data_IF_327155359558
#
_entry.id   IF_327155359558
#
_cell.length_a   1.000
_cell.length_b   1.000
_cell.length_c   1.000
_cell.angle_alpha   90.00
_cell.angle_beta   90.00
_cell.angle_gamma   90.00
#
_symmetry.space_group_name_H-M   'P 1'
#
loop_
_entity.id
_entity.type
_entity.pdbx_description
1 polymer ?
#
# COMPACT_ATOMS: atom_id res chain seq x y z
N UNK A 1 -10.81 -8.10 -16.24
CA UNK A 1 -10.29 -7.08 -17.02
C UNK A 1 -10.71 -6.12 -15.67
N UNK A 2 -9.84 -6.16 -14.80
CA UNK A 2 -9.79 -4.99 -14.09
C UNK A 2 -8.77 -3.80 -14.19
N UNK A 3 -8.14 -4.11 -15.18
CA UNK A 3 -7.10 -2.85 -15.45
C UNK A 3 -7.28 -1.59 -15.21
N UNK A 4 -8.18 -0.77 -15.70
CA UNK A 4 -8.66 0.38 -15.70
C UNK A 4 -9.97 1.16 -15.41
N UNK A 5 -11.06 0.23 -14.60
CA UNK A 5 -12.36 0.62 -14.08
C UNK A 5 -12.42 1.05 -12.93
N UNK A 6 -11.29 0.37 -11.98
CA UNK A 6 -11.74 0.45 -10.71
C UNK A 6 -10.47 0.81 -9.53
N UNK A 7 -10.67 1.46 -8.37
CA UNK A 7 -9.72 1.96 -7.50
C UNK A 7 -8.91 0.75 -7.23
N UNK A 8 -8.46 -0.49 -7.23
CA UNK A 8 -7.55 -1.47 -6.93
C UNK A 8 -5.96 -1.55 -7.69
N UNK A 9 -5.57 -1.38 -7.03
CA UNK A 9 -4.25 -1.35 -7.33
C UNK A 9 -3.87 -2.98 -7.05
N UNK A 10 -3.55 -3.49 -8.35
CA UNK A 10 -2.98 -4.85 -8.17
C UNK A 10 -1.35 -5.19 -7.34
N UNK A 11 -1.57 -5.57 -6.21
CA UNK A 11 -0.26 -5.91 -5.82
C UNK A 11 0.33 -7.17 -5.61
N UNK A 12 -0.07 -8.41 -6.30
CA UNK A 12 0.70 -9.64 -6.51
C UNK A 12 -0.38 -10.19 -8.03
N UNK A 13 0.94 -10.28 -8.56
CA UNK A 13 0.15 -10.67 -10.14
C UNK A 13 -0.65 -11.26 -9.97
N UNK A 14 -2.25 -10.95 -10.63
CA UNK A 14 -3.79 -11.65 -10.85
C UNK A 14 -3.95 -12.40 -9.51
N UNK A 15 -3.64 -12.20 -8.19
CA UNK A 15 -4.03 -12.67 -7.01
C UNK A 15 -4.91 -11.78 -5.56
N UNK A 16 -3.64 -10.68 -5.47
CA UNK A 16 -4.25 -9.50 -4.72
C UNK A 16 -4.38 -8.34 -5.30
N UNK A 17 -5.39 -7.78 -4.77
CA UNK A 17 -5.62 -6.20 -5.28
C UNK A 17 -5.95 -5.62 -3.80
N UNK A 18 -5.60 -4.05 -3.66
CA UNK A 18 -5.94 -3.43 -2.74
C UNK A 18 -6.86 -2.12 -3.12
N UNK A 19 -7.70 -1.62 -2.23
CA UNK A 19 -8.19 -0.28 -2.74
C UNK A 19 -8.58 0.79 -1.13
N UNK A 20 -7.54 1.67 -1.59
CA UNK A 20 -7.87 2.56 -0.20
C UNK A 20 -9.46 3.00 0.13
N UNK A 21 -9.64 3.43 1.42
CA UNK A 21 -10.89 3.77 1.79
C UNK A 21 -10.62 5.60 2.11
N UNK A 22 -12.10 5.77 2.96
CA UNK A 22 -12.12 7.12 3.71
C UNK A 22 -11.37 7.01 4.85
N UNK A 23 -10.75 7.72 5.54
CA UNK A 23 -9.91 7.76 6.84
C UNK A 23 -9.05 7.45 6.63
N UNK A 24 -8.93 5.80 7.76
CA UNK A 24 -7.35 5.27 7.57
C UNK A 24 -7.88 3.88 7.16
N UNK A 25 -8.96 3.57 6.77
CA UNK A 25 -9.87 2.37 6.04
C UNK A 25 -9.38 2.14 4.63
N UNK A 26 -8.74 0.67 4.64
CA UNK A 26 -8.58 -0.02 3.57
C UNK A 26 -9.27 -1.42 3.30
N UNK A 27 -9.23 -1.59 1.69
CA UNK A 27 -9.86 -2.95 1.54
C UNK A 27 -8.92 -4.30 0.87
N UNK A 28 -8.86 -5.45 0.85
CA UNK A 28 -8.03 -6.36 0.07
C UNK A 28 -9.15 -7.65 -0.47
N UNK A 29 -8.72 -7.10 -1.56
CA UNK A 29 -9.70 -8.40 -2.32
C UNK A 29 -8.22 -9.38 -2.88
N UNK A 30 -8.63 -10.60 -1.85
CA UNK A 30 -7.57 -11.98 -2.48
C UNK A 30 -8.75 -12.81 -3.71
N UNK A 31 -8.22 -13.08 -4.35
CA UNK A 31 -8.25 -14.43 -5.20
C UNK A 31 -7.51 -15.67 -4.56
N UNK A 32 -8.33 -16.95 -4.04
CA UNK A 32 -7.28 -17.78 -3.64
C UNK A 32 -8.15 -19.09 -4.66
N UNK A 33 -7.64 -20.47 -4.47
CA UNK A 33 -8.12 -21.97 -4.73
C UNK A 33 -8.51 -22.47 -3.69
N UNK A 34 -9.80 -22.64 -3.35
CA UNK A 34 -10.07 -23.74 -2.58
C UNK A 34 -10.71 -25.00 -3.04
N UNK A 35 -10.22 -26.41 -3.17
CA UNK A 35 -10.57 -27.82 -3.74
C UNK A 35 -10.42 -27.30 -5.12
N UNK A 36 -9.81 -26.55 -6.20
CA UNK A 36 -9.73 -26.25 -7.44
C UNK A 36 -10.44 -25.26 -7.91
N UNK A 37 -11.57 -24.82 -7.12
CA UNK A 37 -12.42 -23.74 -7.09
C UNK A 37 -11.69 -22.33 -6.94
N UNK A 38 -12.25 -21.38 -7.83
CA UNK A 38 -11.64 -19.95 -7.56
C UNK A 38 -12.65 -19.62 -7.03
N UNK A 39 -11.86 -18.86 -5.68
CA UNK A 39 -12.63 -18.31 -4.53
C UNK A 39 -11.84 -16.53 -4.55
N UNK A 40 -13.12 -16.00 -4.35
CA UNK A 40 -12.58 -14.15 -4.10
C UNK A 40 -12.84 -14.09 -2.37
N UNK A 41 -12.53 -13.37 -2.19
CA UNK A 41 -12.59 -12.71 -0.49
C UNK A 41 -11.89 -11.30 -0.49
N UNK A 42 -13.53 -10.69 -0.28
CA UNK A 42 -13.04 -9.16 0.15
C UNK A 42 -13.00 -8.74 2.03
N UNK A 43 -12.09 -8.41 2.27
CA UNK A 43 -11.98 -8.12 3.61
C UNK A 43 -11.71 -6.34 4.08
N UNK A 44 -11.84 -5.91 4.97
CA UNK A 44 -11.77 -4.60 5.47
C UNK A 44 -10.54 -4.58 6.51
N UNK A 45 -9.94 -3.62 6.54
CA UNK A 45 -8.78 -3.33 7.43
C UNK A 45 -8.82 -1.77 8.03
N UNK A 46 -7.94 -1.69 8.85
CA UNK A 46 -7.50 -0.20 9.31
C UNK A 46 -6.48 0.14 9.70
N UNK A 47 -5.93 0.97 9.73
CA UNK A 47 -4.18 1.14 10.08
C UNK A 47 -3.86 0.32 11.51
N UNK A 48 -5.24 0.05 12.63
CA UNK A 48 -4.81 -0.41 13.77
C UNK A 48 -5.44 -1.54 13.93
N UNK A 49 -6.50 -2.18 12.42
CA UNK A 49 -6.44 -3.47 12.92
C UNK A 49 -6.13 -3.81 11.67
N UNK A 50 -4.41 -5.14 12.10
CA UNK A 50 -3.90 -6.02 10.88
C UNK A 50 -4.72 -7.06 10.16
N UNK A 51 -5.31 -7.70 10.82
CA UNK A 51 -5.86 -8.98 10.65
C UNK A 51 -6.87 -8.54 9.48
N UNK A 52 -7.92 -7.40 9.96
CA UNK A 52 -9.04 -7.55 9.44
C UNK A 52 -9.75 -8.12 9.28
N UNK A 53 -11.05 -7.74 8.67
CA UNK A 53 -12.58 -8.57 9.18
C UNK A 53 -13.25 -9.00 7.54
N UNK A 54 -13.50 -10.10 7.41
CA UNK A 54 -14.02 -10.09 6.08
C UNK A 54 -15.30 -10.11 5.90
N UNK A 55 -15.32 -9.13 4.97
CA UNK A 55 -16.84 -8.37 4.08
C UNK A 55 -17.49 -9.75 3.67
N UNK A 56 -16.59 -10.79 2.82
CA UNK A 56 -17.51 -11.45 2.00
C UNK A 56 -16.65 -12.95 1.16
N UNK A 57 -16.90 -13.72 0.77
CA UNK A 57 -16.51 -14.67 0.30
C UNK A 57 -17.39 -15.47 -0.66
N UNK A 58 -16.96 -15.25 -1.68
CA UNK A 58 -18.00 -16.17 -3.12
C UNK A 58 -16.86 -16.47 -4.13
N UNK A 59 -17.36 -17.55 -5.07
CA UNK A 59 -16.82 -18.27 -6.03
C UNK A 59 -16.91 -16.98 -7.40
N UNK A 60 -17.96 -15.94 -7.05
CA UNK A 60 -18.38 -15.01 -7.62
C UNK A 60 -17.75 -13.84 -7.70
N UNK A 61 -17.05 -13.32 -8.56
CA UNK A 61 -16.46 -12.12 -7.97
C UNK A 61 -17.72 -10.81 -7.99
N UNK A 62 -18.43 -11.10 -8.82
CA UNK A 62 -19.45 -9.90 -9.24
C UNK A 62 -20.58 -9.74 -7.43
N UNK A 63 -20.84 -10.71 -6.85
CA UNK A 63 -21.14 -10.87 -5.37
C UNK A 63 -20.30 -10.47 -4.38
N UNK A 64 -19.51 -10.66 -4.79
CA UNK A 64 -18.27 -9.93 -3.59
C UNK A 64 -18.19 -8.41 -3.78
N UNK A 65 -17.94 -7.58 -5.14
CA UNK A 65 -18.40 -6.50 -5.87
C UNK A 65 -19.89 -5.88 -5.13
N UNK A 66 -21.09 -6.67 -5.09
CA UNK A 66 -21.89 -5.97 -4.76
C UNK A 66 -22.01 -5.86 -3.52
N UNK A 67 -22.11 -7.15 -2.44
CA UNK A 67 -21.49 -7.06 -1.21
C UNK A 67 -20.50 -5.77 -0.47
N UNK A 68 -19.67 -5.09 -1.14
CA UNK A 68 -18.39 -4.36 -1.06
C UNK A 68 -19.41 -2.89 -1.10
N UNK A 69 -20.49 -2.99 -2.49
CA UNK A 69 -21.18 -1.66 -2.63
C UNK A 69 -22.29 -1.43 -1.70
N UNK A 70 -23.12 -2.46 -1.36
CA UNK A 70 -24.14 -2.67 0.01
C UNK A 70 -23.57 -1.93 1.04
N UNK A 71 -22.42 -2.24 1.74
CA UNK A 71 -22.03 -1.92 2.98
C UNK A 71 -21.09 -0.70 3.06
N UNK A 72 -19.93 -0.80 2.16
CA UNK A 72 -19.24 0.26 1.71
C UNK A 72 -19.23 1.35 0.74
N UNK A 73 -20.72 1.69 0.40
CA UNK A 73 -20.57 2.63 -1.08
C UNK A 73 -19.73 3.77 -0.76
N UNK A 74 -19.66 4.79 0.53
CA UNK A 74 -18.55 5.83 0.66
C UNK A 74 -17.37 5.25 0.35
N UNK A 75 -16.74 4.44 0.72
CA UNK A 75 -15.42 4.13 0.33
C UNK A 75 -15.21 4.07 -0.90
N UNK A 76 -15.87 3.29 -2.06
CA UNK A 76 -15.76 2.80 -3.24
C UNK A 76 -15.83 4.57 -3.99
N UNK A 77 -16.83 4.89 -3.52
CA UNK A 77 -17.05 6.57 -4.46
C UNK A 77 -15.56 7.51 -4.19
N UNK A 78 -15.32 7.65 -2.66
CA UNK A 78 -14.04 8.22 -2.34
C UNK A 78 -12.87 7.75 -3.28
N UNK A 79 -12.75 6.09 -3.53
CA UNK A 79 -11.20 5.80 -4.15
C UNK A 79 -11.56 5.99 -5.47
N UNK A 80 -12.52 5.93 -6.02
CA UNK A 80 -12.84 6.38 -7.22
C UNK A 80 -12.46 7.95 -8.21
N UNK A 81 -13.01 8.58 -6.83
CA UNK A 81 -12.10 10.02 -6.99
C UNK A 81 -11.17 10.19 -6.39
N UNK A 82 -10.23 9.29 -5.57
CA UNK A 82 -9.33 9.87 -4.96
C UNK A 82 -7.75 8.81 -5.67
N UNK A 83 -8.50 7.83 -6.94
CA UNK A 83 -6.98 7.21 -7.59
C UNK A 83 -6.49 8.42 -8.81
N UNK A 84 -6.51 9.65 -8.16
CA UNK A 84 -5.42 10.56 -9.14
C UNK A 84 -4.27 10.69 -9.15
N UNK A 85 -3.71 10.20 -10.37
CA UNK A 85 -1.56 10.31 -10.09
C UNK A 85 -1.25 11.34 -9.66
N UNK A 86 -2.06 12.89 -9.60
CA UNK A 86 -2.12 13.90 -9.32
C UNK A 86 -1.61 14.65 -7.43
N UNK A 87 -2.70 13.51 -6.90
CA UNK A 87 -2.22 14.04 -5.52
C UNK A 87 -0.70 12.88 -5.25
N UNK A 88 -0.52 14.27 -3.85
CA UNK A 88 0.96 13.43 -2.73
C UNK A 88 0.57 12.61 -1.56
N UNK A 89 1.40 12.37 -1.22
CA UNK A 89 0.83 11.16 -0.05
C UNK A 89 0.28 11.93 0.97
N UNK A 90 -0.59 11.84 2.29
CA UNK A 90 -0.91 12.25 3.32
C UNK A 90 0.27 12.26 4.14
N UNK A 91 0.12 13.03 5.59
CA UNK A 91 1.15 13.05 6.42
C UNK A 91 0.73 11.42 7.23
N UNK A 92 0.10 11.37 7.47
CA UNK A 92 -0.25 9.71 8.12
C UNK A 92 -0.15 8.92 7.01
N UNK A 93 -0.22 8.93 6.44
CA UNK A 93 0.59 7.84 5.58
C UNK A 93 2.05 7.79 5.40
N UNK A 94 2.70 9.06 5.76
CA UNK A 94 4.49 8.85 5.61
C UNK A 94 4.36 8.77 6.70
N UNK A 95 3.54 8.70 7.80
CA UNK A 95 4.54 8.15 9.05
C UNK A 95 3.71 6.79 9.41
N UNK A 96 2.98 6.03 8.82
CA UNK A 96 2.44 5.06 8.69
C UNK A 96 3.74 4.36 8.11
N UNK A 97 4.20 4.61 7.31
CA UNK A 97 5.41 3.64 6.40
C UNK A 97 6.54 3.56 7.41
N UNK A 98 6.81 5.02 7.88
CA UNK A 98 8.08 4.96 8.47
C UNK A 98 8.18 4.14 9.39
N UNK A 99 7.25 3.92 10.36
CA UNK A 99 6.96 3.17 11.18
C UNK A 99 7.30 1.72 10.90
N UNK A 100 6.52 0.98 9.65
CA UNK A 100 6.64 -0.19 9.33
C UNK A 100 8.08 -0.59 8.98
N UNK A 101 8.78 0.61 8.08
CA UNK A 101 9.90 0.44 7.20
C UNK A 101 11.33 0.97 8.37
N UNK A 102 11.15 1.63 9.59
CA UNK A 102 12.35 1.99 10.63
C UNK A 102 13.02 0.74 10.30
N UNK A 103 12.49 -0.14 11.15
CA UNK A 103 14.03 -1.45 11.65
C UNK A 103 14.75 -1.69 10.31
N UNK A 104 14.30 -1.41 9.35
CA UNK A 104 14.86 -1.90 8.05
C UNK A 104 16.09 -0.29 7.50
N UNK A 105 15.69 0.42 7.90
CA UNK A 105 16.45 1.41 7.93
C UNK A 105 17.71 1.68 8.50
N UNK A 106 17.99 1.40 9.65
CA UNK A 106 19.31 0.91 10.06
C UNK A 106 19.64 -0.33 9.03
N UNK A 107 19.66 -0.84 8.67
CA UNK A 107 20.38 -2.39 7.64
C UNK A 107 20.64 -1.35 6.75
N UNK A 108 20.32 -0.58 6.13
CA UNK A 108 19.92 -0.25 4.70
C UNK A 108 21.29 1.05 5.01
N UNK A 109 20.97 1.60 6.17
CA UNK A 109 22.37 2.99 6.39
C UNK A 109 23.44 1.89 6.66
N UNK A 110 23.60 0.68 6.88
CA UNK A 110 25.01 -0.16 7.45
C UNK A 110 25.71 -0.60 5.98
N UNK A 111 24.64 -1.19 5.23
CA UNK A 111 24.85 -1.58 4.05
C UNK A 111 25.29 -0.54 2.96
N UNK A 112 24.74 0.48 2.93
CA UNK A 112 25.40 1.81 1.82
C UNK A 112 26.19 2.71 2.39
N UNK A 113 26.57 2.56 3.51
CA UNK A 113 28.00 3.27 4.33
C UNK A 113 27.13 4.76 4.47
N UNK A 114 25.94 4.69 4.77
CA UNK A 114 25.56 6.23 5.13
C UNK A 114 25.60 6.91 6.31
N UNK A 115 26.34 8.25 6.31
CA UNK A 115 27.20 8.64 7.88
C UNK A 115 26.85 9.45 7.96
N UNK A 116 25.50 9.77 8.12
CA UNK A 116 24.94 10.87 8.81
C UNK A 116 23.79 10.33 10.33
N UNK A 117 23.63 11.04 11.23
CA UNK A 117 22.63 10.53 11.78
C UNK A 117 20.92 10.20 11.80
N UNK A 118 20.85 8.57 12.46
CA UNK A 118 19.75 8.05 11.88
C UNK A 118 18.36 9.29 11.51
N UNK A 119 18.30 10.38 12.37
CA UNK A 119 17.19 10.81 12.44
C UNK A 119 17.31 11.65 11.63
N UNK A 120 18.18 12.31 10.63
CA UNK A 120 18.76 13.00 9.71
C UNK A 120 17.98 11.81 8.42
N UNK A 121 18.37 10.60 8.51
CA UNK A 121 18.34 9.97 7.34
C UNK A 121 16.65 9.89 7.18
N UNK A 122 16.17 9.64 8.45
CA UNK A 122 14.62 9.36 8.04
C UNK A 122 13.94 10.45 7.45
N UNK A 123 14.16 12.10 8.03
CA UNK A 123 13.88 13.23 7.57
C UNK A 123 13.70 12.89 6.34
N UNK A 124 15.12 12.49 5.64
CA UNK A 124 15.04 12.40 3.53
C UNK A 124 14.30 10.76 3.18
N UNK A 125 14.42 10.36 3.97
CA UNK A 125 13.07 9.15 3.47
C UNK A 125 11.39 9.66 3.69
N UNK A 126 11.17 10.05 4.88
CA UNK A 126 10.34 11.31 4.94
C UNK A 126 9.61 11.77 3.46
N UNK A 127 10.99 12.77 3.37
CA UNK A 127 10.78 13.55 2.27
C UNK A 127 10.39 13.08 0.70
N UNK A 128 11.01 12.23 0.65
CA UNK A 128 10.53 10.89 -0.52
C UNK A 128 9.14 10.63 -0.63
N UNK A 129 8.84 9.94 0.41
CA UNK A 129 7.58 9.34 0.41
C UNK A 129 6.52 10.62 0.44
N UNK A 130 6.53 11.74 1.18
CA UNK A 130 5.47 12.77 0.85
C UNK A 130 5.44 13.33 -0.23
N UNK A 131 6.40 13.25 -1.44
CA UNK A 131 6.70 13.66 -2.75
C UNK A 131 6.13 12.52 -3.66
N UNK A 132 6.04 11.54 -3.24
CA UNK A 132 5.04 10.51 -3.92
C UNK A 132 3.98 10.44 -4.26
N UNK A 133 3.30 9.77 -5.94
CA UNK A 133 1.80 9.55 -6.18
C UNK A 133 1.17 8.98 -4.76
N UNK A 134 0.02 9.39 -4.15
CA UNK A 134 -0.78 9.07 -3.40
C UNK A 134 -1.00 7.30 -4.21
N UNK A 135 -1.70 7.13 -5.31
CA UNK A 135 -1.78 5.91 -5.88
C UNK A 135 -0.59 5.00 -5.38
N UNK A 136 0.61 5.33 -5.27
CA UNK A 136 1.69 4.42 -5.68
C UNK A 136 2.10 4.76 -3.69
N UNK A 137 1.62 5.47 -3.04
CA UNK A 137 1.49 4.98 -1.93
C UNK A 137 0.57 4.42 -0.85
N UNK A 138 -0.17 4.64 -1.40
CA UNK A 138 -1.68 3.18 -1.32
C UNK A 138 -1.06 1.82 -1.69
N UNK A 139 -0.96 1.93 -3.25
CA UNK A 139 -0.18 0.32 -3.21
C UNK A 139 1.17 -0.02 -2.39
N UNK A 140 2.07 1.23 -1.31
CA UNK A 140 2.92 0.60 -1.23
C UNK A 140 2.70 0.49 0.69
N UNK A 141 1.46 1.09 1.07
CA UNK A 141 1.08 0.40 1.89
C UNK A 141 0.37 -0.61 2.37
N UNK A 142 0.00 -1.36 1.38
CA UNK A 142 -0.75 -2.62 1.20
C UNK A 142 0.43 -3.33 0.65
N UNK A 143 1.56 -3.45 0.12
CA UNK A 143 2.26 -4.07 -0.33
C UNK A 143 3.20 -4.73 1.33
N UNK A 144 3.53 -3.06 2.59
CA UNK A 144 3.94 -3.67 3.62
C UNK A 144 2.99 -4.43 4.59
N UNK A 145 1.45 -4.39 4.21
CA UNK A 145 0.61 -5.03 5.12
C UNK A 145 0.80 -6.53 5.10
N UNK A 146 0.41 -6.67 3.40
CA UNK A 146 0.21 -8.18 3.09
C UNK A 146 2.00 -9.20 3.52
N UNK A 147 2.48 -7.91 3.61
CA UNK A 147 4.16 -8.62 3.93
C UNK A 147 4.77 -9.79 2.84
N UNK A 148 6.38 -9.65 3.06
CA UNK A 148 6.65 -10.73 1.73
C UNK A 148 5.99 -10.46 0.17
N UNK A 149 6.18 -9.66 0.07
CA UNK A 149 6.25 -9.85 -1.79
C UNK A 149 7.16 -8.59 -2.68
N UNK A 150 7.59 -9.22 -3.63
CA UNK A 150 8.65 -8.64 -4.42
C UNK A 150 8.17 -6.74 -4.28
N UNK A 151 7.19 -6.42 -4.69
CA UNK A 151 6.78 -5.27 -4.72
C UNK A 151 7.34 -4.16 -3.61
N UNK A 152 6.72 -4.81 -2.60
CA UNK A 152 7.23 -4.11 -1.10
C UNK A 152 9.06 -4.55 -1.02
N UNK A 153 9.37 -5.00 -0.94
CA UNK A 153 10.79 -5.17 -1.05
C UNK A 153 11.56 -3.84 -2.57
N UNK A 154 11.36 -4.28 -3.11
CA UNK A 154 11.70 -3.27 -4.69
C UNK A 154 11.45 -1.73 -4.59
N UNK A 155 10.12 -1.35 -3.57
CA UNK A 155 9.37 -0.30 -3.36
C UNK A 155 10.37 0.47 -2.18
N UNK A 156 10.53 -0.14 -1.11
CA UNK A 156 12.01 -0.37 -0.32
C UNK A 156 12.95 0.44 -0.22
N UNK A 157 13.51 -0.44 -1.42
CA UNK A 157 15.16 -0.36 -1.88
C UNK A 157 14.80 1.06 -2.70
N UNK A 158 13.63 1.32 -3.78
CA UNK A 158 13.38 2.42 -4.60
C UNK A 158 13.56 3.64 -3.24
N UNK A 159 12.83 3.97 -2.36
CA UNK A 159 12.55 4.90 -1.56
C UNK A 159 14.06 5.02 -0.78
N UNK A 160 14.52 4.27 -0.18
CA UNK A 160 15.88 4.63 0.22
C UNK A 160 17.08 4.72 -0.49
N UNK A 161 17.21 4.22 -2.02
CA UNK A 161 17.97 4.75 -3.10
C UNK A 161 17.78 6.68 -3.02
N UNK A 162 16.64 6.84 -3.25
CA UNK A 162 16.16 8.15 -3.69
C UNK A 162 16.74 8.76 -2.13
N UNK A 163 16.28 8.65 -1.49
CA UNK A 163 17.01 9.39 -0.15
C UNK A 163 18.43 9.52 -0.04
N UNK A 164 19.28 8.67 -0.53
CA UNK A 164 20.99 8.88 -0.77
C UNK A 164 21.51 9.26 -1.77
N UNK A 165 20.17 9.65 -2.66
CA UNK A 165 20.94 10.20 -4.13
C UNK A 165 20.63 11.53 -3.94
N UNK A 166 19.19 11.88 -3.03
CA UNK A 166 19.26 13.69 -2.60
C UNK A 166 20.10 13.97 -1.36
N UNK A 167 20.50 13.01 -0.98
CA UNK A 167 21.95 13.55 0.02
C UNK A 167 23.05 14.11 -0.56
N UNK A 168 23.28 13.17 -1.61
CA UNK A 168 24.73 13.39 -2.58
C UNK A 168 24.33 14.78 -3.06
N UNK A 169 22.93 14.57 -3.78
CA UNK A 169 22.59 15.74 -4.52
C UNK A 169 22.99 17.64 -3.80
N UNK A 170 22.76 17.28 -2.51
CA UNK A 170 23.20 18.77 -1.61
C UNK A 170 24.52 18.72 -1.06
N UNK A 171 25.57 18.06 -1.62
CA UNK A 171 26.82 18.22 -1.31
C UNK A 171 27.58 18.64 -2.59
#
# INVERSE_FOLDING_TARGET
MLRNKYPWAMIETSKVWGMPGLSDNYFILKRTTYRGHKLFEASHHTFQNKSGTVIHRSANLLEVFAALKTKYSDHLQYAEKRNTFARKATPKQVAYIMSMIGYKLSYYMQTKRIDIPREEFEEHVAEVLKNEKQAIICKFIFALRLGDNDYEKLKCAQVVNNAVKRLHENI
#
